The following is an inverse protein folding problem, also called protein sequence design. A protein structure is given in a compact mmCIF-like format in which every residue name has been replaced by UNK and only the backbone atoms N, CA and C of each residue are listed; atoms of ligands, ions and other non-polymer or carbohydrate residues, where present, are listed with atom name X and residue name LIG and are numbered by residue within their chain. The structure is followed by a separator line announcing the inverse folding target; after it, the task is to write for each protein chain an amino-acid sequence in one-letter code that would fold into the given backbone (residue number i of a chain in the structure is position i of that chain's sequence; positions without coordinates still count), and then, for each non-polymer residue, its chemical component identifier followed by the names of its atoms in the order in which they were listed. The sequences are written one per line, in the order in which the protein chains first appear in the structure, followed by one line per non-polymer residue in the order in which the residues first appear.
data_IF_895615165381
#
_entry.id   IF_895615165381
#
_cell.length_a   1.000
_cell.length_b   1.000
_cell.length_c   1.000
_cell.angle_alpha   90.00
_cell.angle_beta   90.00
_cell.angle_gamma   90.00
#
_symmetry.space_group_name_H-M   'P 1'
#
loop_
_entity.id
_entity.type
_entity.pdbx_description
1 polymer ?
#
# COMPACT_ATOMS: atom_id res chain seq x y z
N UNK A 1 -21.87 28.14 -7.40
CA UNK A 1 -21.79 26.40 -6.74
C UNK A 1 -20.98 25.74 -7.39
N UNK A 2 -19.51 25.81 -7.95
CA UNK A 2 -18.74 25.09 -8.13
C UNK A 2 -17.23 25.47 -7.08
N UNK A 3 -17.17 26.36 -5.89
CA UNK A 3 -16.41 26.84 -5.21
C UNK A 3 -16.18 26.10 -3.86
N UNK A 4 -16.74 24.89 -3.23
CA UNK A 4 -16.90 23.89 -2.62
C UNK A 4 -15.98 22.58 -2.75
N UNK A 5 -15.71 21.89 -4.25
CA UNK A 5 -15.51 20.98 -4.05
C UNK A 5 -13.98 21.27 -4.04
N UNK A 6 -13.04 22.31 -4.51
CA UNK A 6 -11.72 22.35 -4.72
C UNK A 6 -10.70 22.54 -3.13
N UNK A 7 -11.79 22.67 -2.52
CA UNK A 7 -10.91 22.91 -0.91
C UNK A 7 -10.86 21.47 -0.28
N UNK A 8 -11.38 20.79 -0.60
CA UNK A 8 -11.22 19.22 0.29
C UNK A 8 -10.26 18.23 -0.18
N UNK A 9 -9.48 18.42 -1.70
CA UNK A 9 -8.11 18.31 -2.26
C UNK A 9 -7.28 18.34 -1.42
N UNK A 10 -6.86 19.37 -0.86
CA UNK A 10 -5.78 20.37 -0.54
C UNK A 10 -5.20 20.04 0.81
N UNK A 11 -6.11 19.70 1.70
CA UNK A 11 -6.11 19.50 3.27
C UNK A 11 -4.80 18.33 3.72
N UNK A 12 -4.86 17.16 2.39
CA UNK A 12 -3.91 16.06 3.02
C UNK A 12 -2.51 16.86 3.20
N UNK A 13 -2.21 18.01 3.15
CA UNK A 13 -0.24 17.68 2.88
C UNK A 13 0.36 18.91 3.78
N UNK A 14 -0.52 19.20 5.43
CA UNK A 14 0.35 19.94 6.35
C UNK A 14 0.15 18.52 7.92
N UNK A 15 1.13 18.15 8.14
CA UNK A 15 1.92 18.10 9.27
C UNK A 15 2.80 16.82 9.44
N UNK A 16 4.15 17.28 8.77
CA UNK A 16 5.48 16.16 9.13
C UNK A 16 6.45 17.31 8.60
N UNK A 17 6.73 17.90 9.69
CA UNK A 17 8.57 18.76 9.50
C UNK A 17 8.87 18.11 10.59
N UNK A 18 9.81 17.74 9.93
CA UNK A 18 11.65 16.77 10.53
C UNK A 18 12.16 18.05 10.33
N UNK A 19 12.86 18.64 11.30
CA UNK A 19 14.40 19.01 11.36
C UNK A 19 15.30 17.99 10.32
N UNK A 20 16.20 18.37 10.28
CA UNK A 20 17.20 17.26 9.44
C UNK A 20 18.68 18.21 9.74
N UNK A 21 19.58 18.23 10.47
CA UNK A 21 21.31 19.04 10.28
C UNK A 21 21.89 17.70 10.40
N UNK A 22 22.51 17.80 9.19
CA UNK A 22 23.93 18.00 9.07
C UNK A 22 24.49 16.10 8.61
N UNK A 23 24.41 16.12 7.51
CA UNK A 23 25.71 15.15 6.94
C UNK A 23 26.71 15.45 6.20
N UNK A 24 28.02 15.32 5.95
CA UNK A 24 28.87 15.94 5.17
C UNK A 24 28.99 15.36 3.60
N UNK A 25 29.33 15.70 2.61
CA UNK A 25 29.51 15.79 1.17
C UNK A 25 30.19 14.32 1.57
N UNK A 26 30.24 13.76 0.64
CA UNK A 26 31.51 12.40 -0.28
C UNK A 26 30.69 12.69 -1.80
N UNK A 27 31.07 13.08 -2.76
CA UNK A 27 30.99 12.43 -4.47
C UNK A 27 31.02 11.39 -4.44
N UNK A 28 30.09 10.03 -4.38
CA UNK A 28 29.99 8.93 -5.41
C UNK A 28 29.04 9.46 -6.33
N UNK A 29 29.65 8.93 -8.04
CA UNK A 29 29.21 8.59 -9.00
C UNK A 29 27.70 7.55 -8.91
N UNK A 30 26.35 8.35 -8.18
CA UNK A 30 25.59 7.49 -7.55
C UNK A 30 25.07 7.43 -9.30
N UNK A 31 24.74 6.09 -10.13
CA UNK A 31 23.19 5.73 -10.59
C UNK A 31 22.07 5.01 -9.58
N UNK A 32 21.43 6.43 -9.23
CA UNK A 32 20.63 6.36 -8.82
C UNK A 32 19.21 5.57 -9.35
N UNK A 33 18.90 4.34 -8.58
CA UNK A 33 17.98 4.05 -9.02
C UNK A 33 16.95 4.71 -7.94
N UNK A 34 16.20 4.90 -9.08
CA UNK A 34 15.16 6.35 -8.53
C UNK A 34 14.02 5.33 -7.57
N UNK A 35 13.65 5.66 -6.49
CA UNK A 35 12.69 4.94 -5.95
C UNK A 35 11.72 5.58 -6.55
N UNK A 36 10.56 4.63 -6.39
CA UNK A 36 9.57 5.24 -6.97
C UNK A 36 9.17 6.15 -5.68
N UNK A 37 8.93 7.23 -6.13
CA UNK A 37 8.50 8.64 -5.29
C UNK A 37 6.95 8.58 -4.74
N UNK A 38 7.02 9.17 -4.32
CA UNK A 38 5.07 9.69 -4.18
C UNK A 38 4.60 10.45 -5.28
N UNK A 39 5.82 11.28 -5.64
CA UNK A 39 5.15 11.69 -7.25
C UNK A 39 4.96 10.85 -8.14
N UNK A 40 6.18 9.49 -8.54
CA UNK A 40 5.75 8.60 -9.28
C UNK A 40 4.37 8.22 -9.53
N UNK A 41 4.12 7.62 -7.69
CA UNK A 41 2.51 7.08 -7.63
C UNK A 41 1.65 7.73 -7.79
N UNK A 42 1.83 9.50 -7.50
CA UNK A 42 1.05 10.07 -8.26
C UNK A 42 0.44 10.37 -9.27
N UNK A 43 1.43 10.26 -10.56
CA UNK A 43 1.59 10.17 -11.70
C UNK A 43 1.42 9.69 -12.44
N UNK A 44 1.28 8.37 -11.93
CA UNK A 44 0.74 6.80 -12.16
C UNK A 44 -1.03 7.10 -12.02
N UNK A 45 -1.40 7.53 -11.12
CA UNK A 45 -2.35 7.59 -10.73
C UNK A 45 -3.01 9.04 -11.12
N UNK A 46 -2.64 9.99 -11.52
CA UNK A 46 -3.21 11.32 -12.62
C UNK A 46 -2.81 10.72 -14.26
N UNK A 47 -2.32 9.86 -14.38
CA UNK A 47 -1.97 9.17 -15.95
C UNK A 47 -3.55 8.54 -16.22
N UNK A 48 -3.87 8.09 -15.01
CA UNK A 48 -5.62 7.30 -15.01
C UNK A 48 -6.38 8.52 -15.86
N UNK A 49 -6.80 8.70 -16.72
CA UNK A 49 -7.50 9.52 -17.09
C UNK A 49 -8.66 9.97 -15.94
N UNK A 50 -9.05 11.17 -16.71
CA UNK A 50 -10.38 11.89 -15.54
C UNK A 50 -11.77 10.65 -15.88
N UNK A 51 -11.61 10.52 -17.24
CA UNK A 51 -13.05 9.52 -17.48
C UNK A 51 -12.87 7.95 -17.16
N UNK A 52 -11.61 8.00 -16.47
CA UNK A 52 -11.41 6.08 -16.26
C UNK A 52 -12.04 6.49 -14.74
N UNK A 53 -11.91 7.41 -13.70
CA UNK A 53 -12.32 7.38 -12.27
C UNK A 53 -13.56 7.84 -12.00
N UNK A 54 -14.69 8.42 -13.11
CA UNK A 54 -15.73 8.99 -12.74
C UNK A 54 -16.68 8.47 -11.69
N UNK A 55 -16.43 7.49 -11.51
CA UNK A 55 -17.72 6.55 -10.63
C UNK A 55 -16.45 6.24 -9.12
N UNK A 56 -15.69 6.76 -8.79
CA UNK A 56 -14.76 6.31 -7.52
C UNK A 56 -13.70 7.04 -6.86
N UNK A 57 -13.78 7.50 -6.06
CA UNK A 57 -12.76 8.56 -5.35
C UNK A 57 -11.63 7.52 -4.93
N UNK A 58 -10.18 8.00 -5.32
CA UNK A 58 -9.24 7.05 -4.89
C UNK A 58 -8.14 7.95 -3.56
N UNK A 59 -8.34 7.13 -2.40
CA UNK A 59 -7.29 7.60 -1.47
C UNK A 59 -6.02 7.11 -1.52
N UNK A 60 -4.81 8.04 -1.21
CA UNK A 60 -3.66 7.24 -0.82
C UNK A 60 -3.15 7.85 0.32
N UNK A 61 -3.34 7.01 1.08
CA UNK A 61 -2.82 7.12 2.25
C UNK A 61 -1.57 6.27 3.15
N UNK A 62 -0.50 6.98 3.32
CA UNK A 62 0.60 6.79 4.18
C UNK A 62 0.41 6.70 5.07
N UNK A 63 0.77 5.63 5.56
CA UNK A 63 0.79 5.63 7.43
C UNK A 63 1.93 5.43 7.49
N UNK A 64 2.13 5.52 8.95
CA UNK A 64 3.29 5.59 10.37
C UNK A 64 3.00 4.80 11.26
N UNK A 65 3.76 4.75 12.03
CA UNK A 65 3.77 4.28 13.29
C UNK A 65 2.86 2.22 13.38
N UNK A 66 2.98 1.41 12.22
CA UNK A 66 3.05 0.52 12.45
C UNK A 66 3.39 -0.63 12.90
N UNK A 67 4.77 -0.64 13.65
CA UNK A 67 4.99 -1.09 14.85
C UNK A 67 4.36 -0.73 16.18
N UNK A 68 3.53 0.18 15.83
CA UNK A 68 3.06 0.69 17.40
C UNK A 68 1.42 0.46 16.90
N UNK A 69 1.02 -0.97 17.15
CA UNK A 69 -0.08 -1.90 16.91
C UNK A 69 -0.64 -0.60 16.10
N UNK A 70 -0.23 -1.07 14.38
CA UNK A 70 -0.82 0.25 13.68
C UNK A 70 -1.71 1.10 13.80
N UNK A 71 -1.16 2.05 14.64
CA UNK A 71 -1.40 3.25 15.08
C UNK A 71 -1.64 4.25 13.65
N UNK A 72 -0.75 4.14 12.94
CA UNK A 72 -1.30 5.48 11.66
C UNK A 72 -2.27 4.52 11.07
N UNK A 73 -3.25 3.54 10.79
CA UNK A 73 -4.71 3.22 10.61
C UNK A 73 -5.45 3.82 11.38
N UNK A 74 -4.97 3.26 13.04
CA UNK A 74 -6.18 3.51 13.80
C UNK A 74 -6.50 5.13 14.08
N UNK A 75 -5.77 5.76 13.78
CA UNK A 75 -5.53 7.20 13.70
C UNK A 75 -6.88 7.69 12.31
N UNK A 76 -6.35 7.17 11.34
CA UNK A 76 -7.09 7.68 10.14
C UNK A 76 -8.39 6.97 10.11
N UNK A 77 -8.67 5.84 10.33
CA UNK A 77 -10.08 5.33 10.78
C UNK A 77 -10.48 6.42 12.06
N UNK A 78 -10.08 6.81 13.45
CA UNK A 78 -10.83 7.59 13.89
C UNK A 78 -10.97 9.22 12.72
N UNK A 79 -10.48 9.54 12.53
CA UNK A 79 -10.96 10.53 11.77
C UNK A 79 -11.39 10.75 10.04
N UNK A 80 -11.39 9.22 9.54
CA UNK A 80 -12.06 9.22 8.15
C UNK A 80 -12.91 8.43 7.97
N UNK A 81 -13.03 7.67 8.84
CA UNK A 81 -13.84 6.33 8.65
C UNK A 81 -15.20 6.19 7.87
N UNK A 82 -16.09 7.40 8.62
CA UNK A 82 -17.37 7.99 7.68
C UNK A 82 -17.23 8.30 6.30
N UNK A 83 -16.20 8.69 5.77
CA UNK A 83 -15.86 9.70 4.72
C UNK A 83 -15.77 8.03 3.85
N UNK A 84 -14.42 7.06 4.13
CA UNK A 84 -14.18 6.18 3.59
C UNK A 84 -15.01 4.81 3.67
N UNK A 85 -16.05 5.10 4.03
CA UNK A 85 -17.57 4.04 4.51
C UNK A 85 -17.51 3.33 3.04
N UNK A 86 -17.31 2.18 3.19
CA UNK A 86 -17.82 0.68 2.08
C UNK A 86 -16.76 1.02 0.95
N UNK A 87 -15.75 1.80 1.30
CA UNK A 87 -14.47 1.85 0.05
C UNK A 87 -13.78 0.33 0.81
N UNK A 88 -12.65 -0.16 -0.86
CA UNK A 88 -11.94 -1.08 -0.54
C UNK A 88 -10.70 -0.56 -0.13
N UNK A 89 -10.25 -1.06 1.13
CA UNK A 89 -8.77 -0.90 1.34
C UNK A 89 -7.56 -1.96 1.03
N UNK A 90 -7.09 -1.89 0.30
CA UNK A 90 -5.71 -2.47 0.00
C UNK A 90 -4.16 -1.82 0.50
N UNK A 91 -3.93 -2.76 1.31
CA UNK A 91 -2.59 -2.74 2.20
C UNK A 91 -1.32 -3.31 1.01
N UNK A 92 -0.41 -2.46 0.80
CA UNK A 92 0.64 -2.29 0.16
C UNK A 92 2.08 -2.49 1.46
N UNK A 93 2.29 -3.94 1.49
CA UNK A 93 3.37 -4.21 2.63
C UNK A 93 4.50 -4.80 2.02
N UNK A 94 5.78 -4.26 2.11
CA UNK A 94 6.90 -4.87 1.63
C UNK A 94 7.11 -5.63 0.63
N UNK A 95 6.38 -5.16 -0.28
CA UNK A 95 6.13 -5.09 -1.88
C UNK A 95 7.39 -5.46 -3.15
N UNK A 96 8.32 -5.29 -2.51
CA UNK A 96 9.76 -4.99 -3.12
C UNK A 96 10.82 -5.81 -2.52
N UNK A 97 10.35 -7.25 -2.22
CA UNK A 97 11.22 -8.42 -2.29
C UNK A 97 10.32 -9.47 -2.02
N UNK A 98 11.04 -10.49 -1.98
CA UNK A 98 10.35 -11.58 -2.12
C UNK A 98 9.17 -12.39 -2.72
N UNK A 99 8.30 -13.61 -2.66
CA UNK A 99 7.25 -13.51 -3.51
C UNK A 99 6.32 -12.75 -3.50
N UNK A 100 5.43 -12.16 -4.07
CA UNK A 100 4.47 -11.22 -4.11
C UNK A 100 3.19 -12.41 -3.61
N UNK A 101 2.60 -11.59 -2.79
CA UNK A 101 1.50 -12.36 -2.24
C UNK A 101 0.35 -11.64 -1.86
N UNK A 102 -1.09 -12.07 -2.43
CA UNK A 102 -2.21 -11.81 -1.50
C UNK A 102 -2.53 -12.54 -0.54
N UNK A 103 -2.33 -11.81 0.84
CA UNK A 103 -2.85 -12.19 2.18
C UNK A 103 -4.55 -12.63 2.14
N UNK A 104 -4.95 -14.11 2.27
CA UNK A 104 -6.17 -14.60 2.77
C UNK A 104 -6.65 -14.56 3.94
N UNK A 105 -5.80 -14.12 4.64
CA UNK A 105 -6.25 -14.05 6.36
C UNK A 105 -4.52 -13.57 6.66
N UNK A 106 -4.83 -12.60 8.11
CA UNK A 106 -3.59 -12.66 8.49
C UNK A 106 -4.01 -12.40 10.23
N UNK A 107 -2.97 -12.16 10.94
CA UNK A 107 -3.00 -12.39 12.41
C UNK A 107 -2.04 -13.40 13.45
N UNK A 108 -1.66 -13.06 13.94
CA UNK A 108 -0.67 -14.16 15.07
C UNK A 108 -1.79 -14.45 16.66
N UNK A 109 -2.39 -13.78 16.70
CA UNK A 109 -3.41 -14.18 18.07
C UNK A 109 -4.61 -14.28 17.54
N UNK A 110 -5.29 -13.38 16.47
CA UNK A 110 -6.25 -13.71 15.96
C UNK A 110 -6.51 -13.20 14.60
N UNK A 111 -6.94 -14.59 14.02
CA UNK A 111 -6.92 -14.30 12.64
C UNK A 111 -7.78 -13.96 12.06
N UNK A 112 -7.68 -12.78 11.29
CA UNK A 112 -8.72 -11.96 10.18
C UNK A 112 -8.63 -12.17 8.80
N UNK A 113 -9.79 -12.26 8.26
CA UNK A 113 -9.92 -13.13 6.95
C UNK A 113 -9.81 -11.66 5.97
N UNK A 114 -9.08 -11.52 4.88
CA UNK A 114 -9.27 -10.31 3.90
C UNK A 114 -10.66 -10.77 3.52
N UNK A 115 -11.27 -9.76 2.49
CA UNK A 115 -12.19 -9.55 2.10
C UNK A 115 -12.05 -10.52 0.94
N UNK A 116 -13.41 -11.59 0.50
CA UNK A 116 -13.04 -12.41 -0.83
C UNK A 116 -13.20 -12.27 -1.62
N UNK A 117 -14.35 -11.06 -2.28
CA UNK A 117 -14.37 -10.04 -3.62
C UNK A 117 -12.77 -9.18 -3.72
N UNK A 118 -12.73 -8.58 -2.83
CA UNK A 118 -11.31 -7.91 -3.13
C UNK A 118 -10.29 -8.96 -3.57
N UNK A 119 -9.95 -10.62 -2.70
CA UNK A 119 -8.97 -11.26 -2.90
C UNK A 119 -8.94 -11.95 -4.28
N UNK A 120 -10.37 -11.59 -4.89
CA UNK A 120 -10.81 -12.58 -6.08
C UNK A 120 -10.13 -11.81 -6.86
N UNK A 121 -10.51 -10.35 -7.19
CA UNK A 121 -10.45 -9.29 -7.96
C UNK A 121 -9.05 -9.29 -8.00
N UNK A 122 -7.90 -8.98 -7.06
CA UNK A 122 -6.47 -8.85 -7.44
C UNK A 122 -6.14 -9.85 -7.90
N UNK A 123 -6.33 -11.30 -7.69
CA UNK A 123 -6.00 -12.21 -8.48
C UNK A 123 -6.21 -12.48 -9.79
N UNK A 124 -7.33 -11.93 -10.38
CA UNK A 124 -8.07 -12.13 -11.43
C UNK A 124 -7.23 -10.88 -12.27
N UNK A 125 -6.82 -9.33 -11.77
CA UNK A 125 -6.01 -8.28 -12.42
C UNK A 125 -4.81 -9.25 -12.96
N UNK A 126 -4.05 -9.76 -11.61
CA UNK A 126 -2.73 -10.20 -11.07
C UNK A 126 -2.47 -11.47 -12.52
N UNK A 127 -3.51 -12.02 -12.80
CA UNK A 127 -3.65 -13.10 -14.23
C UNK A 127 -3.61 -12.54 -15.03
N UNK A 128 -4.78 -11.47 -15.81
CA UNK A 128 -4.75 -10.46 -16.83
C UNK A 128 -3.12 -10.00 -17.24
N UNK A 129 -2.61 -9.70 -16.42
CA UNK A 129 -1.83 -8.68 -16.48
C UNK A 129 -0.10 -9.50 -16.49
N UNK A 130 -0.74 -10.80 -16.44
CA UNK A 130 0.66 -12.09 -16.17
C UNK A 130 1.60 -11.92 -15.03
N UNK A 131 1.27 -11.19 -13.90
CA UNK A 131 1.70 -10.88 -12.71
C UNK A 131 1.97 -12.16 -11.85
N UNK A 132 3.21 -12.51 -11.90
CA UNK A 132 2.97 -14.17 -10.60
C UNK A 132 2.69 -13.31 -9.18
N UNK A 133 1.11 -13.44 -8.63
CA UNK A 133 1.00 -13.29 -7.00
C UNK A 133 0.75 -14.76 -6.73
N UNK A 134 1.18 -15.12 -5.71
CA UNK A 134 0.68 -15.73 -4.57
C UNK A 134 -0.65 -15.72 -3.60
N UNK A 135 -1.18 -16.46 -2.81
CA UNK A 135 -2.37 -16.61 -2.04
C UNK A 135 -1.69 -16.99 -0.98
N UNK A 136 -1.38 -16.71 0.46
CA UNK A 136 -1.03 -17.11 1.64
C UNK A 136 -1.77 -17.00 2.94
N UNK A 137 -1.92 -17.72 3.95
CA UNK A 137 -2.53 -17.20 5.50
C UNK A 137 -1.08 -16.21 5.79
N UNK A 138 -1.01 -15.51 6.20
CA UNK A 138 0.30 -14.32 7.36
C UNK A 138 -0.63 -14.75 8.69
N UNK A 139 0.15 -15.66 9.46
CA UNK A 139 0.19 -16.16 10.83
C UNK A 139 1.02 -15.70 11.74
N UNK A 140 2.18 -14.60 11.38
CA UNK A 140 3.35 -14.30 11.81
C UNK A 140 2.88 -12.45 12.59
N UNK A 141 2.16 -12.11 12.39
CA UNK A 141 1.58 -10.50 12.62
C UNK A 141 0.35 -10.31 12.30
N UNK A 142 0.00 -8.94 12.41
CA UNK A 142 -1.07 -8.30 11.97
C UNK A 142 -0.40 -7.54 10.72
N UNK A 143 -1.12 -7.04 9.80
CA UNK A 143 -0.87 -5.48 9.12
C UNK A 143 -1.71 -4.47 9.29
N UNK A 144 -1.16 -3.38 8.45
CA UNK A 144 -2.02 -2.27 8.53
C UNK A 144 -3.84 -2.42 7.89
N UNK A 145 -3.86 -3.18 7.12
CA UNK A 145 -5.19 -3.64 7.13
C UNK A 145 -6.41 -4.14 8.43
N UNK A 146 -5.65 -4.85 9.19
CA UNK A 146 -5.82 -5.61 10.11
C UNK A 146 -7.12 -4.77 11.13
N UNK A 147 -6.47 -3.15 11.31
CA UNK A 147 -7.59 -1.99 12.18
C UNK A 147 -8.76 -2.08 10.92
N UNK A 148 -8.64 -2.01 9.84
CA UNK A 148 -9.35 -1.49 9.19
C UNK A 148 -10.90 -2.96 9.05
N UNK A 149 -10.21 -4.41 9.14
CA UNK A 149 -10.73 -5.77 8.79
C UNK A 149 -12.06 -5.42 10.35
N UNK A 150 -11.08 -5.35 11.44
CA UNK A 150 -11.76 -4.79 12.69
C UNK A 150 -12.83 -3.94 12.56
N UNK A 151 -12.74 -2.81 11.88
CA UNK A 151 -13.89 -1.80 11.51
C UNK A 151 -14.72 -2.16 10.54
N UNK A 152 -14.72 -3.40 9.97
CA UNK A 152 -15.40 -4.11 8.96
C UNK A 152 -15.40 -3.46 7.45
N UNK A 153 -14.61 -3.00 7.80
CA UNK A 153 -14.20 -2.51 6.00
C UNK A 153 -13.88 -3.82 5.41
N UNK A 154 -13.94 -3.57 3.66
CA UNK A 154 -13.12 -4.71 3.33
C UNK A 154 -12.19 -4.51 2.59
N UNK A 155 -11.05 -5.27 3.48
CA UNK A 155 -9.59 -5.24 3.71
C UNK A 155 -9.00 -6.34 2.59
N UNK A 156 -7.37 -6.28 2.07
CA UNK A 156 -6.58 -7.31 2.53
C UNK A 156 -5.81 -6.32 1.66
N UNK A 157 -4.41 -7.14 2.21
CA UNK A 157 -3.01 -7.26 2.18
C UNK A 157 -2.02 -8.03 0.74
N UNK A 158 -1.61 -6.67 -0.14
CA UNK A 158 -0.20 -7.75 -0.83
C UNK A 158 1.03 -7.12 -0.21
N UNK A 159 1.79 -8.36 -0.17
CA UNK A 159 3.20 -8.51 0.77
C UNK A 159 3.82 -9.65 0.07
N UNK A 160 5.12 -8.73 -0.20
CA UNK A 160 6.17 -9.65 -0.61
C UNK A 160 6.73 -10.64 0.30
N UNK A 161 6.54 -11.90 0.33
CA UNK A 161 7.12 -13.00 1.44
C UNK A 161 8.02 -13.71 0.80
N UNK A 162 9.00 -13.92 2.01
CA UNK A 162 10.23 -15.25 1.96
C UNK A 162 9.47 -17.09 1.30
N UNK A 163 9.82 -17.86 1.31
CA UNK A 163 9.62 -19.23 1.54
C UNK A 163 8.77 -19.69 2.87
N UNK A 164 9.67 -18.93 3.97
CA UNK A 164 9.06 -19.06 5.31
C UNK A 164 7.75 -18.51 5.79
N UNK A 165 7.28 -17.34 4.97
CA UNK A 165 6.28 -16.76 4.93
C UNK A 165 6.13 -15.46 5.99
N UNK A 166 7.25 -15.30 5.77
CA UNK A 166 7.74 -13.66 7.05
C UNK A 166 7.83 -12.81 5.39
N UNK A 167 7.96 -11.60 5.65
CA UNK A 167 8.77 -10.70 4.86
C UNK A 167 10.34 -10.49 4.91
N UNK A 168 10.64 -10.96 3.77
CA UNK A 168 12.06 -11.26 3.41
C UNK A 168 13.17 -10.56 4.30
N UNK A 169 13.17 -8.96 3.66
CA UNK A 169 14.06 -8.09 4.13
C UNK A 169 13.84 -7.26 5.55
N UNK A 170 12.20 -6.99 5.53
CA UNK A 170 11.99 -6.85 6.59
C UNK A 170 12.64 -6.85 7.96
N UNK A 171 13.16 -6.11 8.94
CA UNK A 171 13.61 -6.25 10.35
C UNK A 171 15.05 -6.90 10.05
N UNK A 172 16.12 -7.06 8.87
CA UNK A 172 16.95 -7.86 8.79
C UNK A 172 18.25 -6.40 8.02
N UNK A 173 19.86 -6.52 8.11
CA UNK A 173 20.62 -6.14 7.53
C UNK A 173 20.52 -5.47 6.25
N UNK A 174 19.67 -6.51 5.72
CA UNK A 174 19.74 -6.43 4.09
C UNK A 174 18.54 -5.38 3.71
N UNK A 175 17.85 -4.68 4.55
CA UNK A 175 16.33 -4.32 4.48
C UNK A 175 17.23 -2.72 4.07
N UNK A 176 17.36 -2.78 2.48
CA UNK A 176 18.00 -1.71 2.09
C UNK A 176 17.58 -1.14 0.74
N UNK A 177 17.80 -0.04 0.47
CA UNK A 177 17.17 0.29 -0.78
C UNK A 177 17.37 -0.44 -2.05
N UNK A 178 18.83 -0.96 -1.94
CA UNK A 178 19.82 -1.47 -3.18
C UNK A 178 19.04 -2.83 -3.61
N UNK A 179 18.21 -3.58 -2.12
CA UNK A 179 18.12 -4.90 -2.52
C UNK A 179 16.42 -4.58 -2.38
N UNK A 180 15.46 -3.84 -2.86
CA UNK A 180 14.13 -3.31 -3.64
C UNK A 180 14.48 -4.34 -5.09
N UNK A 181 13.40 -5.11 -5.18
CA UNK A 181 12.83 -5.13 -6.07
C UNK A 181 12.48 -4.08 -7.32
N UNK A 182 12.45 -3.27 -7.63
CA UNK A 182 11.83 -2.22 -8.55
C UNK A 182 11.07 -2.49 -9.88
N UNK A 183 11.27 -4.10 -10.64
CA UNK A 183 9.98 -4.47 -11.37
C UNK A 183 9.18 -4.76 -10.64
N UNK A 184 9.30 -5.47 -9.77
CA UNK A 184 8.24 -5.76 -8.73
C UNK A 184 6.99 -4.77 -8.12
N UNK A 185 8.10 -3.82 -7.85
CA UNK A 185 7.07 -2.66 -7.28
C UNK A 185 6.17 -1.86 -8.78
N UNK A 186 6.55 -1.64 -9.64
CA UNK A 186 5.95 -1.61 -10.81
C UNK A 186 5.30 -2.58 -11.38
N UNK A 187 5.39 -3.82 -11.08
CA UNK A 187 4.42 -4.87 -11.27
C UNK A 187 3.30 -4.82 -10.23
N UNK A 188 3.45 -4.01 -9.13
CA UNK A 188 2.52 -4.30 -7.85
C UNK A 188 1.62 -2.55 -8.31
N UNK A 189 2.51 -1.67 -8.34
CA UNK A 189 1.78 -0.49 -9.08
C UNK A 189 0.96 -0.67 -9.97
N UNK A 190 0.86 -1.29 -11.12
CA UNK A 190 0.36 -2.13 -12.17
C UNK A 190 -1.06 -2.60 -11.98
N UNK A 191 -0.99 -3.45 -11.27
CA UNK A 191 -1.76 -4.29 -10.55
C UNK A 191 -3.20 -3.53 -9.53
N UNK A 192 -2.40 -2.76 -9.13
CA UNK A 192 -2.92 -1.93 -8.23
C UNK A 192 -4.06 -0.75 -9.04
N UNK A 193 -3.50 -0.13 -10.29
CA UNK A 193 -4.03 0.68 -10.89
C UNK A 193 -5.17 0.49 -11.46
N UNK A 194 -4.81 -1.13 -12.33
CA UNK A 194 -5.63 -2.02 -13.03
C UNK A 194 -6.87 -2.68 -12.52
N UNK A 195 -6.71 -2.41 -10.90
CA UNK A 195 -7.95 -3.06 -9.53
C UNK A 195 -9.00 -1.96 -9.64
N UNK A 196 -8.04 -0.39 -9.50
CA UNK A 196 -9.26 0.34 -9.45
C UNK A 196 -10.34 0.72 -10.37
N UNK A 197 -9.51 0.44 -12.04
CA UNK A 197 -10.30 0.53 -12.87
C UNK A 197 -11.43 -0.49 -12.82
N UNK A 198 -11.33 -1.63 -12.29
CA UNK A 198 -12.18 -2.31 -12.17
C UNK A 198 -13.06 -2.36 -10.79
N UNK A 199 -12.81 -1.67 -9.69
CA UNK A 199 -13.79 -1.84 -8.98
C UNK A 199 -14.59 -0.66 -8.93
#
# INVERSE_FOLDING_TARGET
ENSVMESSRIQAESKVSMKDEGARDRERDDVRLQRPTKEDLREAILSMGDDELISHDVWFVALGASSIRHAGMREFLADFRKSVRGAFVVNLDSVGAGDLTILTSEGASETRRSDRRLVRLLGSVAKDLHVNVGRRRYIWAETDATPAMHASMRAATLMGLSREGVPELSHTVDDVPENVDSEQVVSVTKLVSELIRRS
#
